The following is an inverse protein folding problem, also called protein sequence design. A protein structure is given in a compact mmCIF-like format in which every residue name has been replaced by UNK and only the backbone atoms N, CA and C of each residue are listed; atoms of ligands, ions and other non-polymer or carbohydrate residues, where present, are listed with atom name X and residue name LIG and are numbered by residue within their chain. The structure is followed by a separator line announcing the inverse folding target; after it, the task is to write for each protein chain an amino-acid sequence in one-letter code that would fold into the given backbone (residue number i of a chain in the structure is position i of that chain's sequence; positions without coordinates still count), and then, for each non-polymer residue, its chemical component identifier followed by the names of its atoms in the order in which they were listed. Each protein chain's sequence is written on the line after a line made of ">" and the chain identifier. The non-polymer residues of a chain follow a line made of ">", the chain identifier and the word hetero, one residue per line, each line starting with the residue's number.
data_IF_109149633241
#
_entry.id   IF_109149633241
#
_cell.length_a   1.000
_cell.length_b   1.000
_cell.length_c   1.000
_cell.angle_alpha   90.00
_cell.angle_beta   90.00
_cell.angle_gamma   90.00
#
_symmetry.space_group_name_H-M   'P 1'
#
loop_
_entity.id
_entity.type
_entity.pdbx_description
1 polymer ?
#
# COMPACT_ATOMS: atom_id res chain seq x y z
N UNK A 1 -0.63 -31.22 5.76
CA UNK A 1 -2.10 -30.19 5.66
C UNK A 1 -1.99 -28.79 6.07
N UNK A 2 -2.35 -27.89 6.02
CA UNK A 2 -1.68 -26.45 6.40
C UNK A 2 -3.57 -25.23 5.98
N UNK A 3 -3.85 -25.20 6.78
CA UNK A 3 -5.22 -23.88 6.87
C UNK A 3 -4.33 -22.88 5.64
N UNK A 4 -5.72 -22.27 4.78
CA UNK A 4 -5.61 -21.22 3.83
C UNK A 4 -5.62 -20.04 4.78
N UNK A 5 -4.83 -19.72 5.78
CA UNK A 5 -4.53 -18.72 6.55
C UNK A 5 -3.24 -18.10 6.30
N UNK A 6 -3.41 -16.41 6.74
CA UNK A 6 -1.75 -16.00 6.34
C UNK A 6 -1.74 -14.40 7.12
N UNK A 7 -0.69 -14.14 8.02
CA UNK A 7 -0.70 -12.79 8.90
C UNK A 7 -1.25 -12.00 7.70
N UNK A 8 -2.44 -10.98 7.80
CA UNK A 8 -2.70 -10.23 6.92
C UNK A 8 -2.82 -8.48 7.59
N UNK A 9 -1.98 -8.43 9.13
CA UNK A 9 -1.92 -7.06 9.62
C UNK A 9 -1.01 -6.34 8.73
N UNK A 10 -0.14 -6.48 7.86
CA UNK A 10 0.87 -5.92 7.14
C UNK A 10 1.33 -6.68 5.42
N UNK A 11 0.78 -6.39 4.73
CA UNK A 11 1.17 -6.86 3.71
C UNK A 11 1.71 -6.24 2.69
N UNK A 12 2.74 -6.60 1.48
CA UNK A 12 3.32 -5.77 0.63
C UNK A 12 2.14 -5.60 -0.52
N UNK A 13 2.36 -4.41 -1.45
CA UNK A 13 1.48 -3.54 -2.18
C UNK A 13 0.84 -4.69 -2.95
N UNK A 14 2.00 -5.42 -3.34
CA UNK A 14 1.79 -6.31 -4.81
C UNK A 14 1.13 -7.98 -4.16
N UNK A 15 1.01 -7.80 -3.33
CA UNK A 15 -0.30 -8.81 -2.57
C UNK A 15 -1.47 -8.64 -2.50
N UNK A 16 -1.59 -7.29 -2.16
CA UNK A 16 -3.13 -6.41 -2.01
C UNK A 16 -3.71 -5.94 -3.18
N UNK A 17 -2.72 -5.78 -4.87
CA UNK A 17 -3.00 -5.39 -5.89
C UNK A 17 -4.59 -6.06 -6.02
N UNK A 18 -5.27 -5.46 -6.76
CA UNK A 18 -6.85 -5.32 -6.84
C UNK A 18 -7.91 -5.51 -5.76
N UNK A 19 -7.28 -5.06 -4.59
CA UNK A 19 -8.33 -5.14 -3.55
C UNK A 19 -8.77 -3.96 -3.56
N UNK A 20 -10.26 -3.40 -2.44
CA UNK A 20 -10.43 -2.59 -2.33
C UNK A 20 -10.88 -2.34 -0.97
N UNK A 21 -9.88 -1.18 -0.49
CA UNK A 21 -9.78 -1.15 1.23
C UNK A 21 -10.77 0.12 1.40
N UNK A 22 -11.15 0.29 2.90
CA UNK A 22 -11.61 0.97 3.79
C UNK A 22 -10.80 2.08 4.44
N UNK A 23 -9.79 1.46 4.64
CA UNK A 23 -8.81 2.27 5.27
C UNK A 23 -7.12 1.49 5.30
N UNK A 24 -6.30 2.28 5.09
CA UNK A 24 -4.75 1.89 4.86
C UNK A 24 -3.82 2.85 5.38
N UNK A 25 -2.98 2.08 6.31
CA UNK A 25 -1.57 2.80 6.54
C UNK A 25 -0.37 2.77 5.33
N UNK A 26 -0.28 3.30 4.57
CA UNK A 26 0.66 3.09 3.47
C UNK A 26 2.14 4.00 3.81
N UNK A 27 2.86 3.08 3.63
CA UNK A 27 4.41 3.78 3.92
C UNK A 27 5.29 4.46 2.52
N UNK A 28 5.06 5.24 2.56
CA UNK A 28 6.28 5.78 1.15
C UNK A 28 7.18 6.61 1.37
N UNK A 29 7.94 5.57 2.01
CA UNK A 29 9.60 5.43 1.97
C UNK A 29 10.55 5.30 0.90
N UNK A 30 11.86 6.17 0.47
CA UNK A 30 12.62 5.88 -0.08
C UNK A 30 12.60 4.37 -0.72
N UNK A 31 12.21 3.36 -0.03
CA UNK A 31 12.28 1.88 0.08
C UNK A 31 11.26 1.20 -1.05
N UNK A 32 10.32 2.22 -1.24
CA UNK A 32 9.48 2.11 -2.34
C UNK A 32 9.78 1.58 -3.86
N UNK A 33 9.96 0.27 -4.13
CA UNK A 33 10.83 -0.28 -5.21
C UNK A 33 9.70 -0.13 -6.31
N UNK A 34 10.07 0.65 -7.54
CA UNK A 34 9.82 1.18 -8.63
C UNK A 34 8.36 2.08 -8.85
N UNK A 35 8.37 2.37 -9.86
CA UNK A 35 7.91 3.91 -10.19
C UNK A 35 6.47 2.88 -10.00
N UNK A 36 5.17 4.05 -10.11
CA UNK A 36 4.03 3.84 -9.79
C UNK A 36 3.55 2.98 -8.55
N UNK A 37 4.47 2.05 -8.11
CA UNK A 37 3.78 1.50 -6.71
C UNK A 37 3.01 2.59 -5.88
N UNK A 38 3.27 3.82 -5.87
CA UNK A 38 2.76 4.60 -4.63
C UNK A 38 1.23 4.55 -5.20
N UNK A 39 1.43 4.67 -6.57
CA UNK A 39 -0.49 5.35 -7.17
C UNK A 39 -0.87 3.74 -7.11
N UNK A 40 -0.63 2.64 -7.29
CA UNK A 40 -1.19 1.28 -6.96
C UNK A 40 -1.55 1.27 -5.57
N UNK A 41 -0.67 1.46 -4.51
CA UNK A 41 -0.89 1.24 -2.80
C UNK A 41 -2.28 2.41 -2.68
N UNK A 42 -1.86 3.70 -3.34
CA UNK A 42 -3.37 4.41 -3.18
C UNK A 42 -4.62 4.32 -4.02
N UNK A 43 -4.75 3.70 -4.60
CA UNK A 43 -5.79 3.12 -5.48
C UNK A 43 -6.29 2.25 -5.14
N UNK A 44 -5.75 1.66 -3.83
CA UNK A 44 -6.93 0.26 -3.32
C UNK A 44 -7.34 0.84 -2.12
N UNK A 45 -7.59 2.22 -1.98
CA UNK A 45 -8.12 3.16 -0.87
C UNK A 45 -9.70 3.61 -1.24
N UNK A 46 -10.95 3.36 -1.12
CA UNK A 46 -11.80 4.02 -1.71
C UNK A 46 -12.03 5.10 -1.14
N UNK A 47 -11.73 6.09 -0.25
CA UNK A 47 -11.80 7.04 0.12
C UNK A 47 -10.52 7.73 0.76
N UNK A 48 -10.14 9.13 0.41
CA UNK A 48 -9.02 9.80 0.72
C UNK A 48 -8.82 9.73 2.51
N UNK A 49 -10.07 10.07 3.16
CA UNK A 49 -10.38 9.50 4.34
C UNK A 49 -9.91 8.78 5.00
N UNK A 50 -9.71 7.42 4.69
CA UNK A 50 -8.84 6.20 4.92
C UNK A 50 -7.46 5.92 4.58
N UNK A 51 -6.93 7.18 4.17
CA UNK A 51 -5.68 7.16 3.35
C UNK A 51 -4.65 7.48 4.61
N UNK A 52 -3.64 6.82 5.25
CA UNK A 52 -2.70 7.48 6.00
C UNK A 52 -1.47 7.06 5.83
N UNK A 53 -0.70 7.88 5.53
CA UNK A 53 0.53 7.99 4.95
C UNK A 53 1.87 7.65 5.82
N UNK A 54 2.46 7.49 6.13
CA UNK A 54 4.04 7.30 6.61
C UNK A 54 4.96 7.54 6.37
N UNK A 55 6.39 8.12 6.51
CA UNK A 55 7.36 7.69 6.04
C UNK A 55 7.52 8.92 4.45
N UNK A 56 6.69 9.57 4.53
CA UNK A 56 6.58 10.04 3.02
C UNK A 56 7.58 10.94 2.61
N UNK A 57 8.45 10.61 1.54
CA UNK A 57 9.18 11.60 0.51
C UNK A 57 8.41 11.63 -0.71
N UNK A 58 8.57 12.99 -1.05
CA UNK A 58 7.83 13.47 -2.22
C UNK A 58 8.64 13.13 -3.51
N UNK A 59 10.19 12.69 -3.85
CA UNK A 59 10.53 12.23 -4.66
C UNK A 59 9.99 11.06 -5.03
N UNK A 60 9.72 9.88 -4.30
CA UNK A 60 8.94 8.21 -4.84
C UNK A 60 7.97 8.43 -4.90
N UNK A 61 7.57 9.70 -5.17
CA UNK A 61 6.40 9.73 -6.04
C UNK A 61 6.91 10.41 -7.57
N UNK A 62 7.73 10.88 -7.71
CA UNK A 62 8.42 11.43 -9.08
C UNK A 62 9.56 10.37 -10.11
N UNK A 63 9.74 9.01 -9.42
CA UNK A 63 10.54 8.14 -9.73
C UNK A 63 10.00 6.84 -10.14
#
# INVERSE_FOLDING_TARGET
>A
RQFPLILAFAVTIHKCQGLSLDNAIIDLSDNMFSAGMAYVALSLVRMLSGVHLTCFNANGFLL
#
